data_IF_960445324329
#
_entry.id   IF_960445324329
#
_cell.length_a   1.000
_cell.length_b   1.000
_cell.length_c   1.000
_cell.angle_alpha   90.00
_cell.angle_beta   90.00
_cell.angle_gamma   90.00
#
_symmetry.space_group_name_H-M   'P 1'
#
loop_
_entity.id
_entity.type
_entity.pdbx_description
1 polymer ?
#
# COMPACT_ATOMS: atom_id res chain seq x y z
N UNK A 1 14.75 14.95 -3.84
CA UNK A 1 12.96 14.83 -3.24
C UNK A 1 11.84 16.01 -2.99
N UNK A 2 12.61 17.32 -3.00
CA UNK A 2 11.88 18.54 -2.67
C UNK A 2 10.64 18.83 -2.73
N UNK A 3 10.79 19.01 -4.28
CA UNK A 3 9.16 19.56 -5.08
C UNK A 3 7.92 18.23 -5.13
N UNK A 4 8.30 17.38 -5.08
CA UNK A 4 7.19 16.31 -4.32
C UNK A 4 6.47 16.35 -2.64
N UNK A 5 7.13 17.75 -2.02
CA UNK A 5 6.19 18.78 -0.68
C UNK A 5 6.25 20.13 -1.04
N UNK A 6 6.09 20.21 -2.64
CA UNK A 6 5.85 21.76 -2.67
C UNK A 6 4.66 21.86 -2.01
N UNK A 7 4.51 22.68 -1.28
CA UNK A 7 2.67 23.02 -0.58
C UNK A 7 2.16 23.83 -1.31
N UNK A 8 2.35 24.60 -2.67
CA UNK A 8 1.36 25.03 -3.47
C UNK A 8 0.68 23.91 -4.38
N UNK A 9 1.40 22.19 -4.82
CA UNK A 9 0.54 21.40 -5.36
C UNK A 9 -0.13 20.81 -4.40
N UNK A 10 0.54 20.49 -3.01
CA UNK A 10 -0.27 19.56 -2.14
C UNK A 10 -1.63 20.50 -1.03
N UNK A 11 -1.56 22.27 -1.32
CA UNK A 11 -3.09 23.10 -1.13
C UNK A 11 -3.43 22.64 -2.70
N UNK A 12 -3.21 23.00 -3.46
CA UNK A 12 -4.10 23.06 -4.78
C UNK A 12 -4.94 21.97 -4.94
N UNK A 13 -4.41 20.65 -4.94
CA UNK A 13 -5.49 19.16 -4.70
C UNK A 13 -5.72 18.54 -3.42
N UNK A 14 -5.85 19.68 -2.47
CA UNK A 14 -5.68 19.26 -0.99
C UNK A 14 -5.78 17.62 -0.16
N UNK A 15 -4.23 17.89 -0.86
CA UNK A 15 -3.60 16.35 -0.26
C UNK A 15 -3.13 17.22 1.21
N UNK A 16 -3.76 15.90 1.98
CA UNK A 16 -3.47 16.12 3.27
C UNK A 16 -2.26 15.69 4.11
N UNK A 17 -1.08 14.94 3.51
CA UNK A 17 0.01 14.58 3.47
C UNK A 17 1.18 15.75 3.33
N UNK A 18 2.33 14.94 3.71
CA UNK A 18 3.33 16.06 3.56
C UNK A 18 4.09 15.98 2.52
N UNK A 19 3.79 15.10 1.66
CA UNK A 19 4.22 15.34 0.04
C UNK A 19 3.08 14.54 -0.84
N UNK A 20 3.53 14.44 -1.93
CA UNK A 20 2.16 14.28 -3.15
C UNK A 20 2.59 12.65 -3.46
N UNK A 21 3.90 11.85 -2.31
CA UNK A 21 3.60 10.25 -2.14
C UNK A 21 1.96 9.81 -2.46
N UNK A 22 1.85 8.98 -2.85
CA UNK A 22 0.55 8.10 -3.09
C UNK A 22 -0.76 8.83 -4.34
N UNK A 23 0.09 10.24 -4.82
CA UNK A 23 -0.59 10.56 -5.85
C UNK A 23 0.06 10.73 -7.33
N UNK A 24 1.35 10.41 -7.45
CA UNK A 24 2.10 10.44 -8.42
C UNK A 24 1.36 9.56 -9.34
N UNK A 25 0.06 9.57 -9.97
CA UNK A 25 0.05 8.30 -10.88
C UNK A 25 1.22 7.58 -11.63
N UNK A 26 0.70 6.10 -11.65
CA UNK A 26 2.15 5.40 -11.95
C UNK A 26 1.95 5.10 -13.53
N UNK A 27 2.03 5.49 -14.51
CA UNK A 27 1.63 5.61 -15.98
C UNK A 27 2.70 5.81 -16.85
N UNK A 28 2.69 5.73 -17.94
CA UNK A 28 3.54 6.41 -19.38
C UNK A 28 3.04 8.01 -19.63
N UNK A 29 4.17 8.55 -19.58
CA UNK A 29 4.52 10.43 -19.69
C UNK A 29 4.83 10.87 -20.77
N UNK A 30 4.08 11.41 -21.73
CA UNK A 30 4.99 12.09 -23.23
C UNK A 30 5.43 13.25 -23.07
N UNK A 31 6.29 13.98 -22.56
CA UNK A 31 6.51 15.08 -22.18
C UNK A 31 7.66 16.04 -23.26
N UNK A 32 7.94 17.43 -23.09
CA UNK A 32 9.06 17.79 -23.96
C UNK A 32 10.55 17.91 -23.78
N UNK A 33 11.32 18.07 -24.23
CA UNK A 33 12.64 18.25 -23.98
C UNK A 33 12.77 20.01 -23.02
N UNK A 34 13.42 19.73 -21.33
CA UNK A 34 13.40 20.67 -20.88
C UNK A 34 12.40 21.21 -20.03
N UNK A 35 11.06 20.24 -20.07
CA UNK A 35 9.78 20.40 -19.31
C UNK A 35 10.30 20.57 -18.08
N UNK A 36 9.84 21.91 -17.22
CA UNK A 36 10.20 21.70 -15.80
C UNK A 36 9.67 20.81 -14.82
N UNK A 37 10.28 20.19 -13.96
CA UNK A 37 10.38 19.33 -13.00
C UNK A 37 8.94 19.62 -12.16
N UNK A 38 8.65 20.46 -12.02
CA UNK A 38 7.07 21.36 -10.78
C UNK A 38 6.19 20.75 -11.61
N UNK A 39 5.97 20.71 -12.96
CA UNK A 39 5.16 20.84 -14.04
C UNK A 39 5.21 19.30 -14.25
N UNK A 40 5.92 18.74 -13.70
CA UNK A 40 5.86 16.69 -14.56
C UNK A 40 4.83 16.42 -13.10
N UNK A 41 5.44 16.76 -12.24
CA UNK A 41 4.69 16.53 -10.61
C UNK A 41 2.83 16.90 -10.61
N UNK A 42 2.70 18.28 -10.98
CA UNK A 42 1.44 18.56 -11.11
C UNK A 42 1.17 17.74 -12.38
N UNK A 43 1.26 17.71 -13.43
CA UNK A 43 0.41 16.14 -14.38
C UNK A 43 0.12 15.54 -13.88
N UNK A 44 1.43 14.47 -13.18
CA UNK A 44 0.71 13.49 -12.76
C UNK A 44 0.02 13.66 -11.36
N UNK A 45 -0.22 14.43 -10.91
CA UNK A 45 -1.35 14.49 -9.46
C UNK A 45 -2.89 14.57 -10.41
N UNK A 46 -2.32 15.55 -11.75
CA UNK A 46 -3.53 15.78 -12.23
C UNK A 46 -3.98 14.58 -13.06
N UNK A 47 -3.50 13.55 -13.73
CA UNK A 47 -3.83 12.31 -13.83
C UNK A 47 -4.04 11.74 -13.33
N UNK A 48 -3.45 11.72 -11.99
CA UNK A 48 -4.25 10.67 -10.87
C UNK A 48 -5.99 11.17 -10.59
N UNK A 49 -6.14 12.57 -10.32
CA UNK A 49 -7.27 12.75 -10.39
C UNK A 49 -8.36 12.50 -11.30
N UNK A 50 -8.15 12.71 -12.60
CA UNK A 50 -8.27 11.98 -13.66
C UNK A 50 -8.86 10.92 -13.78
N UNK A 51 -8.20 9.99 -13.07
CA UNK A 51 -8.54 8.33 -13.38
C UNK A 51 -9.06 7.93 -12.16
N UNK A 52 -9.01 9.00 -11.26
CA UNK A 52 -9.84 8.55 -10.22
C UNK A 52 -11.49 9.11 -9.85
N UNK A 53 -11.45 9.99 -11.26
CA UNK A 53 -13.08 10.41 -11.55
C UNK A 53 -13.81 9.76 -12.42
N UNK A 54 -13.55 8.69 -12.79
CA UNK A 54 -13.81 7.22 -13.33
C UNK A 54 -14.51 6.21 -12.33
N UNK A 55 -13.90 6.31 -11.30
CA UNK A 55 -14.11 5.49 -10.11
C UNK A 55 -15.36 5.91 -9.26
N UNK A 56 -16.72 5.38 -9.43
CA UNK A 56 -17.56 5.58 -8.51
C UNK A 56 -17.70 5.60 -7.16
N UNK A 57 -18.07 6.44 -6.59
CA UNK A 57 -18.01 6.58 -4.86
C UNK A 57 -16.55 7.10 -4.37
N UNK A 58 -15.54 7.12 -4.87
CA UNK A 58 -14.19 8.12 -4.82
C UNK A 58 -14.14 8.44 -3.95
N UNK A 59 -13.53 9.10 -2.58
CA UNK A 59 -14.03 10.13 -1.52
C UNK A 59 -13.35 11.63 -2.10
N UNK A 60 -14.28 12.35 -1.92
CA UNK A 60 -14.09 13.88 -2.06
C UNK A 60 -13.61 14.50 -0.86
N UNK A 61 -13.87 14.13 0.20
CA UNK A 61 -13.22 14.70 1.36
C UNK A 61 -11.63 14.32 2.00
N UNK A 62 -10.64 15.06 1.77
CA UNK A 62 -9.19 14.95 1.48
C UNK A 62 -9.02 14.03 3.01
N UNK A 63 -9.12 14.14 3.71
CA UNK A 63 -8.58 12.99 4.89
C UNK A 63 -9.14 11.74 4.61
N UNK A 64 -10.29 11.61 3.98
CA UNK A 64 -11.10 9.88 3.69
C UNK A 64 -10.14 9.29 2.66
N UNK A 65 -9.94 10.49 1.64
CA UNK A 65 -9.26 10.21 0.50
C UNK A 65 -7.71 10.18 0.62
N UNK A 66 -7.13 10.20 1.70
CA UNK A 66 -5.44 10.10 1.90
C UNK A 66 -5.66 8.85 2.55
N UNK A 67 -6.70 8.64 3.30
CA UNK A 67 -6.90 7.23 4.39
C UNK A 67 -6.80 6.33 2.98
N UNK A 68 -7.73 6.54 1.94
CA UNK A 68 -7.83 5.33 0.84
C UNK A 68 -6.27 5.23 0.26
N UNK A 69 -5.99 6.25 0.18
CA UNK A 69 -4.67 6.25 -0.66
C UNK A 69 -3.34 5.37 -0.14
N UNK A 70 -3.97 5.73 1.28
CA UNK A 70 -2.65 5.18 2.34
C UNK A 70 -2.86 3.23 1.76
N UNK A 71 -4.01 3.00 1.81
CA UNK A 71 -4.73 1.67 1.93
C UNK A 71 -4.06 1.54 0.59
N UNK A 72 -4.55 1.76 -0.22
CA UNK A 72 -3.90 1.49 -1.99
C UNK A 72 -2.56 0.98 -1.90
N UNK A 73 -1.66 2.25 -1.30
CA UNK A 73 -0.29 2.30 -1.40
C UNK A 73 0.08 1.02 -1.00
N UNK A 74 -0.36 0.15 0.21
CA UNK A 74 0.04 -1.09 0.92
C UNK A 74 -0.16 -2.43 -0.07
N UNK A 75 -1.88 -2.25 -0.55
CA UNK A 75 -2.23 -3.43 -1.67
C UNK A 75 -1.52 -3.56 -2.44
N UNK A 76 -1.08 -1.83 -3.21
CA UNK A 76 -0.04 -2.15 -4.64
C UNK A 76 1.52 -2.63 -4.06
N UNK A 77 1.97 -3.01 -3.25
CA UNK A 77 2.87 -3.19 -2.75
C UNK A 77 2.92 -4.82 -2.32
N UNK A 78 1.87 -5.34 -1.83
CA UNK A 78 1.72 -6.65 -1.31
C UNK A 78 1.32 -7.66 -2.51
N UNK A 79 0.11 -7.11 -3.61
CA UNK A 79 -0.08 -7.49 -4.47
C UNK A 79 0.74 -8.30 -5.50
N UNK A 80 1.08 -9.07 -6.21
CA UNK A 80 1.82 -9.50 -7.04
C UNK A 80 0.78 -9.94 -8.44
N UNK A 81 -0.29 -10.66 -7.57
CA UNK A 81 -1.77 -11.03 -8.76
C UNK A 81 -2.95 -10.18 -8.53
N UNK A 82 -3.45 -9.29 -9.71
CA UNK A 82 -3.70 -8.08 -9.79
C UNK A 82 -5.23 -8.72 -9.47
N UNK A 83 -5.68 -9.71 -9.47
CA UNK A 83 -6.79 -10.59 -8.91
C UNK A 83 -7.06 -10.68 -7.67
N UNK A 84 -6.05 -10.34 -6.77
CA UNK A 84 -5.74 -10.75 -5.47
C UNK A 84 -6.25 -9.15 -4.72
N UNK A 85 -5.78 -8.43 -5.13
CA UNK A 85 -5.83 -7.19 -4.80
C UNK A 85 -7.20 -7.09 -3.40
N UNK A 86 -8.32 -6.86 -4.68
CA UNK A 86 -9.72 -7.26 -3.28
C UNK A 86 -10.17 -7.77 -2.15
N UNK A 87 -9.09 -8.78 -2.19
CA UNK A 87 -8.95 -10.07 -1.57
C UNK A 87 -7.97 -9.36 -0.12
N UNK A 88 -6.94 -8.60 -0.59
CA UNK A 88 -6.11 -8.36 0.28
C UNK A 88 -6.10 -6.65 0.90
N UNK A 89 -6.93 -5.74 0.12
CA UNK A 89 -7.63 -4.72 0.56
C UNK A 89 -8.79 -5.40 1.96
N UNK A 90 -9.51 -6.74 1.50
CA UNK A 90 -10.53 -6.51 2.69
C UNK A 90 -9.91 -7.65 4.58
N UNK A 91 -8.44 -7.95 4.44
CA UNK A 91 -7.64 -8.13 4.87
C UNK A 91 -7.30 -7.28 5.97
N UNK A 92 -6.94 -6.02 5.18
CA UNK A 92 -6.00 -5.11 6.06
C UNK A 92 -7.52 -3.91 6.48
N UNK A 93 -8.77 -4.07 5.70
CA UNK A 93 -10.03 -3.10 6.41
C UNK A 93 -10.87 -4.19 7.09
N UNK A 94 -10.57 -5.55 6.99
CA UNK A 94 -10.87 -6.13 8.67
C UNK A 94 -10.32 -6.51 10.26
N UNK A 95 -8.94 -6.05 9.66
CA UNK A 95 -7.85 -5.86 10.30
C UNK A 95 -8.06 -4.36 11.03
N UNK A 96 -8.40 -3.26 10.40
CA UNK A 96 -8.60 -1.89 11.00
C UNK A 96 -9.45 -1.84 11.80
N UNK A 97 -10.86 -2.67 11.40
CA UNK A 97 -11.88 -2.84 11.86
C UNK A 97 -11.73 -3.69 13.53
N UNK A 98 -11.67 -4.41 13.23
CA UNK A 98 -11.20 -5.10 14.65
C UNK A 98 -9.74 -4.80 15.27
N UNK A 99 -9.22 -3.60 15.10
CA UNK A 99 -8.25 -3.15 15.57
C UNK A 99 -6.69 -3.56 15.69
N UNK A 100 -6.53 -4.99 14.74
CA UNK A 100 -5.78 -5.42 14.84
C UNK A 100 -4.33 -4.38 13.64
N UNK A 101 -3.34 -5.09 14.47
CA UNK A 101 -2.40 -3.95 13.44
C UNK A 101 -2.32 -5.07 12.23
N UNK A 102 -1.28 -3.80 11.08
CA UNK A 102 -1.97 -4.15 10.00
C UNK A 102 -0.46 -5.45 9.29
N UNK A 103 0.80 -5.46 10.28
CA UNK A 103 1.70 -6.11 9.74
C UNK A 103 1.94 -6.44 8.58
N UNK A 104 1.97 -5.01 7.88
CA UNK A 104 2.58 -5.46 6.37
C UNK A 104 3.84 -5.35 6.40
N UNK A 105 4.57 -6.11 5.54
CA UNK A 105 6.02 -6.39 5.54
C UNK A 105 6.33 -5.14 4.43
N UNK A 106 5.16 -4.71 3.63
CA UNK A 106 5.62 -3.70 2.48
C UNK A 106 5.70 -2.27 3.13
N UNK A 107 5.42 -2.40 4.50
CA UNK A 107 5.66 -0.70 5.45
C UNK A 107 6.56 -0.87 6.19
N UNK A 108 7.51 -1.72 5.72
CA UNK A 108 8.67 -2.21 6.61
C UNK A 108 9.86 -1.97 5.69
N UNK A 109 9.60 -2.70 4.23
CA UNK A 109 10.61 -2.58 3.66
C UNK A 109 10.55 -0.78 3.25
N UNK A 110 9.41 -0.22 2.95
CA UNK A 110 9.66 1.42 2.68
C UNK A 110 10.64 2.01 3.44
N UNK A 111 11.24 1.27 5.04
CA UNK A 111 12.17 1.87 5.70
C UNK A 111 13.56 2.05 5.17
N UNK A 112 13.71 1.47 4.17
CA UNK A 112 15.10 0.79 3.78
C UNK A 112 14.87 1.44 1.96
N UNK A 113 16.18 2.24 1.80
CA UNK A 113 16.40 2.99 0.50
C UNK A 113 18.06 2.48 -0.04
N UNK A 114 18.14 1.19 -1.23
CA UNK A 114 17.03 0.45 -1.45
C UNK A 114 16.70 -0.08 -0.71
N UNK A 115 15.07 -1.24 -1.11
CA UNK A 115 14.63 -2.03 -0.56
C UNK A 115 15.30 -3.12 -0.18
N UNK A 116 15.21 -3.69 0.86
CA UNK A 116 15.92 -5.63 1.40
C UNK A 116 15.83 -6.13 0.12
N UNK A 117 16.38 -7.18 -0.50
CA UNK A 117 15.96 -8.69 -0.79
C UNK A 117 15.15 -9.51 -0.09
N UNK A 118 15.68 -9.57 1.01
CA UNK A 118 15.19 -9.76 2.41
C UNK A 118 14.93 -9.40 3.79
N UNK A 119 13.41 -9.30 4.42
CA UNK A 119 13.46 -8.82 5.82
C UNK A 119 13.53 -9.97 7.11
N UNK A 120 14.25 -9.91 7.84
CA UNK A 120 14.19 -10.37 8.70
C UNK A 120 13.25 -9.83 10.22
N UNK A 121 13.54 -10.61 11.32
CA UNK A 121 12.57 -10.58 12.09
C UNK A 121 13.12 -9.56 12.99
N UNK A 122 14.38 -9.11 13.14
CA UNK A 122 15.05 -8.09 13.81
C UNK A 122 14.58 -6.85 13.05
N UNK A 123 14.11 -6.79 11.92
CA UNK A 123 13.96 -5.48 10.61
C UNK A 123 12.30 -4.69 11.22
N UNK A 124 11.38 -6.09 11.88
CA UNK A 124 10.14 -5.86 12.50
C UNK A 124 10.29 -4.74 14.02
N UNK A 125 11.49 -4.48 14.04
CA UNK A 125 11.45 -3.88 15.74
C UNK A 125 12.09 -2.34 15.04
N UNK A 126 12.11 -2.55 13.58
CA UNK A 126 12.46 -0.90 14.06
C UNK A 126 11.73 0.18 14.08
N UNK A 127 11.93 1.27 14.97
CA UNK A 127 11.04 2.19 15.77
C UNK A 127 10.90 3.49 13.88
N UNK A 128 9.70 3.41 13.66
CA UNK A 128 8.99 3.63 12.71
C UNK A 128 7.53 4.51 12.36
N UNK A 129 6.87 5.80 12.24
CA UNK A 129 5.81 5.52 12.29
C UNK A 129 5.04 4.83 10.99
N UNK A 130 5.59 4.41 10.02
CA UNK A 130 5.61 3.34 9.02
C UNK A 130 5.16 2.40 9.21
N UNK A 131 5.80 1.36 10.26
CA UNK A 131 6.10 0.18 11.07
C UNK A 131 5.00 -0.26 11.46
N UNK A 132 3.88 -1.07 10.58
CA UNK A 132 2.92 -1.21 11.09
C UNK A 132 2.58 -2.65 11.68
N UNK A 133 4.12 -3.15 12.26
CA UNK A 133 3.91 -3.96 13.58
C UNK A 133 3.94 -3.55 14.79
N UNK A 134 4.77 -1.91 15.03
CA UNK A 134 4.52 -1.55 16.36
C UNK A 134 3.61 -0.81 16.27
N UNK A 135 3.00 0.12 14.94
CA UNK A 135 2.39 0.98 15.35
C UNK A 135 0.32 0.61 14.67
N UNK A 136 -0.58 0.20 15.42
CA UNK A 136 -1.89 -0.01 14.96
C UNK A 136 -2.77 0.67 14.55
N UNK A 137 -3.18 0.69 12.96
CA UNK A 137 -3.84 1.25 12.02
C UNK A 137 -3.11 1.36 11.07
N UNK A 138 -3.57 2.39 9.94
CA UNK A 138 -2.36 3.02 8.74
C UNK A 138 -1.29 3.71 9.04
N UNK A 139 -0.28 3.53 8.22
CA UNK A 139 1.02 4.32 8.39
C UNK A 139 0.64 6.09 8.22
N UNK A 140 1.89 6.31 8.66
CA UNK A 140 1.65 8.13 8.17
C UNK A 140 1.60 8.55 7.13
N UNK A 141 1.61 7.61 6.16
CA UNK A 141 1.33 7.98 4.77
C UNK A 141 1.68 6.92 3.60
N UNK A 142 1.60 7.42 2.64
CA UNK A 142 1.15 6.09 1.63
C UNK A 142 2.54 5.68 1.89
N UNK A 143 2.93 4.43 0.86
CA UNK A 143 4.39 4.07 1.10
C UNK A 143 4.93 3.94 -0.16
N UNK A 144 3.97 3.71 -1.25
CA UNK A 144 3.82 3.87 -2.80
C UNK A 144 3.09 4.58 -3.72
N UNK A 145 3.13 4.94 -4.99
CA UNK A 145 2.02 5.32 -6.07
C UNK A 145 1.26 4.23 -6.18
N UNK A 146 0.16 3.94 -5.75
CA UNK A 146 -0.71 2.91 -6.22
C UNK A 146 -1.49 3.22 -7.58
N UNK A 147 -1.27 1.81 -8.36
CA UNK A 147 -2.56 2.41 -10.23
C UNK A 147 -3.87 1.75 -9.48
N UNK A 148 -4.98 2.14 -10.65
CA UNK A 148 -6.12 2.05 -10.48
C UNK A 148 -6.76 1.06 -10.33
N UNK A 149 -5.95 -0.04 -10.29
CA UNK A 149 -6.33 -1.40 -9.62
C UNK A 149 -6.23 -1.27 -8.34
N UNK A 150 -5.49 -0.77 -7.61
CA UNK A 150 -4.92 -0.98 -6.32
C UNK A 150 -5.90 0.05 -5.53
N UNK A 151 -6.18 0.97 -5.94
CA UNK A 151 -7.09 2.14 -5.56
C UNK A 151 -9.15 1.62 -5.80
N UNK A 152 -9.54 1.11 -6.60
CA UNK A 152 -10.58 0.39 -6.55
C UNK A 152 -10.84 -0.84 -5.71
N UNK A 153 -9.49 -1.85 -5.45
CA UNK A 153 -9.97 -2.25 -4.91
C UNK A 153 -9.39 -2.07 -3.35
N UNK A 154 -8.97 -1.09 -2.78
CA UNK A 154 -8.98 -0.19 -1.69
C UNK A 154 -10.36 0.35 -1.36
N UNK A 155 -11.07 0.56 -2.38
CA UNK A 155 -12.56 1.53 -2.76
C UNK A 155 -13.21 0.44 -2.32
N UNK A 156 -13.44 -0.78 -2.84
CA UNK A 156 -14.34 -2.20 -2.92
C UNK A 156 -13.78 -3.17 -2.63
N UNK A 157 -12.92 -2.93 -1.45
CA UNK A 157 -12.40 -4.64 -1.13
C UNK A 157 -14.12 -5.58 -1.29
N UNK A 158 -13.18 -6.94 -1.13
CA UNK A 158 -13.90 -7.79 -1.34
C UNK A 158 -14.58 -8.37 -0.27
N UNK A 159 -16.13 -9.20 -0.60
CA UNK A 159 -16.35 -9.25 0.74
C UNK A 159 -16.72 -10.46 1.60
N UNK A 160 -15.40 -10.42 2.67
CA UNK A 160 -15.25 -11.64 3.42
C UNK A 160 -14.76 -11.07 4.67
N UNK A 161 -14.25 -12.37 5.93
CA UNK A 161 -14.29 -12.29 6.89
C UNK A 161 -12.72 -12.60 6.96
N UNK A 162 -11.36 -12.91 5.48
CA UNK A 162 -10.22 -12.77 6.03
C UNK A 162 -9.59 -12.24 6.59
N UNK A 163 -8.19 -12.34 7.54
CA UNK A 163 -7.63 -11.69 8.38
C UNK A 163 -6.50 -11.75 8.44
N UNK A 164 -5.75 -13.05 7.47
CA UNK A 164 -4.60 -13.47 7.20
C UNK A 164 -4.35 -13.80 5.87
N UNK A 165 -3.89 -13.64 5.41
CA UNK A 165 -2.86 -14.02 3.82
C UNK A 165 -1.26 -14.47 3.88
N UNK A 166 -0.90 -15.60 3.21
CA UNK A 166 0.54 -16.02 2.91
C UNK A 166 0.83 -16.14 1.78
N UNK A 167 2.04 -15.89 1.03
CA UNK A 167 2.34 -16.48 -0.20
C UNK A 167 2.45 -17.67 -0.83
N UNK A 168 1.86 -18.32 -1.62
CA UNK A 168 2.29 -19.65 -1.99
C UNK A 168 3.59 -19.84 -2.63
N UNK A 169 3.67 -21.22 -3.59
CA UNK A 169 4.93 -21.07 -3.82
C UNK A 169 5.08 -20.29 -5.51
N UNK A 170 3.71 -20.27 -5.92
CA UNK A 170 3.51 -20.19 -7.12
C UNK A 170 3.26 -18.06 -6.97
N UNK A 171 3.77 -17.65 -5.97
CA UNK A 171 2.95 -15.74 -5.79
C UNK A 171 2.04 -15.48 -5.53
N UNK A 172 0.92 -16.95 -5.91
CA UNK A 172 -0.36 -16.49 -5.41
C UNK A 172 -0.23 -16.07 -3.64
N UNK A 173 -1.91 -15.76 -3.38
CA UNK A 173 -1.50 -15.99 -1.67
C UNK A 173 -3.20 -17.06 -1.28
N UNK A 174 -2.27 -17.83 -0.49
CA UNK A 174 -3.72 -18.39 0.78
C UNK A 174 -4.47 -17.62 1.98
N UNK A 175 -5.46 -17.18 1.78
CA UNK A 175 -6.44 -16.52 2.69
C UNK A 175 -7.40 -17.40 3.98
N UNK A 176 -7.05 -16.93 4.61
CA UNK A 176 -7.71 -17.41 5.98
C UNK A 176 -8.50 -16.37 7.26
N UNK A 177 -9.36 -16.69 7.82
CA UNK A 177 -9.34 -15.98 8.74
C UNK A 177 -9.31 -16.31 10.45
N UNK A 178 -8.32 -17.21 10.81
CA UNK A 178 -8.22 -17.79 11.82
C UNK A 178 -6.86 -18.03 11.83
N UNK A 179 -6.12 -17.90 13.19
CA UNK A 179 -4.50 -17.75 13.30
C UNK A 179 -3.84 -19.32 12.79
N UNK A 180 -4.97 -20.46 13.39
CA UNK A 180 -4.13 -21.89 13.07
C UNK A 180 -4.27 -22.00 11.76
N UNK A 181 -5.24 -21.72 10.89
CA UNK A 181 -5.48 -22.07 9.50
C UNK A 181 -4.30 -21.07 9.04
N UNK A 182 -4.32 -19.64 9.35
CA UNK A 182 -2.96 -19.27 8.60
C UNK A 182 -1.21 -19.67 9.11
N UNK A 183 -1.42 -20.52 10.49
CA UNK A 183 -0.60 -20.86 11.16
C UNK A 183 0.26 -22.54 10.16
N UNK A 184 -0.93 -23.26 9.62
CA UNK A 184 -0.83 -24.68 8.70
C UNK A 184 -0.47 -24.22 7.27
N UNK A 185 -1.11 -23.39 6.68
CA UNK A 185 -0.82 -22.66 5.73
C UNK A 185 0.69 -22.13 5.25
N UNK A 186 1.38 -21.56 6.24
CA UNK A 186 2.81 -21.15 6.34
C UNK A 186 3.64 -22.19 6.58
N UNK A 187 3.51 -22.81 6.93
CA UNK A 187 4.13 -24.25 7.53
C UNK A 187 4.25 -25.41 5.50
N UNK A 188 3.02 -25.19 5.07
CA UNK A 188 2.80 -25.82 4.18
C UNK A 188 3.62 -24.48 2.63
N UNK A 189 3.24 -23.92 2.75
CA UNK A 189 3.50 -23.19 1.24
C UNK A 189 4.93 -22.14 1.89
N UNK A 190 5.56 -22.32 3.08
CA UNK A 190 7.27 -21.10 3.40
C UNK A 190 7.83 -22.34 3.52
N UNK A 191 7.38 -23.74 4.60
CA UNK A 191 8.46 -23.99 5.01
C UNK A 191 9.07 -23.67 6.36
N UNK A 192 10.09 -24.60 7.00
CA UNK A 192 10.71 -24.05 8.39
C UNK A 192 12.18 -23.66 8.27
N UNK A 193 12.54 -23.71 7.09
CA UNK A 193 13.97 -23.60 6.55
C UNK A 193 14.42 -22.52 6.89
N UNK A 194 14.17 -21.32 7.32
CA UNK A 194 15.11 -19.82 7.94
C UNK A 194 14.20 -19.41 8.60
N UNK A 195 14.10 -19.79 10.39
CA UNK A 195 13.25 -19.07 11.12
C UNK A 195 13.59 -17.66 11.50
N UNK A 196 14.15 -17.16 11.06
CA UNK A 196 15.04 -15.66 11.02
C UNK A 196 14.37 -14.88 9.65
N UNK A 197 13.42 -15.66 8.53
CA UNK A 197 13.01 -14.55 7.40
C UNK A 197 11.61 -14.37 7.59
N UNK A 198 11.50 -13.59 7.06
CA UNK A 198 9.69 -13.07 6.85
C UNK A 198 9.45 -13.09 5.06
N UNK A 199 8.45 -14.43 5.10
CA UNK A 199 7.78 -14.24 3.87
C UNK A 199 6.39 -13.41 3.87
N UNK A 200 6.20 -12.47 3.34
CA UNK A 200 4.62 -11.97 2.78
C UNK A 200 3.87 -12.57 2.78
#
# INVERSE_FOLDING_TARGET
MQLASSRSVLNQFKITGSSTEGYLFPDTYTIPVGFPEEKIITLMVEHFFEKVSELKDFPEDPVKRQRLVILASIVEREAKVVTERPLIAAVFNNRLKQKLPLQSCATVQYLFDPPKKRLFFQDLEKASPYNTYRNPGLPLGPISNPGISSLSAALNPADTDYIFFVVKGDGEHHFSNNYREHMKAKREFVGESDRDLIFP
#
